data_IF_833730669375
#
_entry.id   IF_833730669375
#
_cell.length_a   1.000
_cell.length_b   1.000
_cell.length_c   1.000
_cell.angle_alpha   90.00
_cell.angle_beta   90.00
_cell.angle_gamma   90.00
#
_symmetry.space_group_name_H-M   'P 1'
#
loop_
_entity.id
_entity.type
_entity.pdbx_description
1 polymer ?
#
# COMPACT_ATOMS: atom_id res chain seq x y z
N UNK A 1 -5.07 7.56 -15.31
CA UNK A 1 -5.30 9.03 -14.18
C UNK A 1 -4.20 9.76 -14.54
N UNK A 2 -3.31 9.66 -14.23
CA UNK A 2 -1.62 9.93 -14.20
C UNK A 2 -1.69 11.13 -15.69
N UNK A 3 -2.07 10.26 -16.79
CA UNK A 3 -2.35 10.73 -18.29
C UNK A 3 -3.21 12.63 -18.46
N UNK A 4 -4.30 11.87 -17.43
CA UNK A 4 -5.98 13.12 -17.12
C UNK A 4 -5.06 14.06 -15.90
N UNK A 5 -3.92 14.25 -15.60
CA UNK A 5 -3.64 15.31 -14.95
C UNK A 5 -4.08 15.00 -13.21
N UNK A 6 -5.59 13.80 -13.01
CA UNK A 6 -5.92 13.31 -11.82
C UNK A 6 -4.93 13.11 -10.62
N UNK A 7 -3.95 12.80 -10.57
CA UNK A 7 -2.79 12.77 -8.83
C UNK A 7 -2.74 14.35 -8.83
N UNK A 8 -2.32 15.34 -10.16
CA UNK A 8 -1.79 15.89 -10.00
C UNK A 8 -2.75 16.69 -9.40
N UNK A 9 -4.27 17.07 -9.32
CA UNK A 9 -5.02 17.60 -9.09
C UNK A 9 -5.47 17.48 -7.51
N UNK A 10 -5.55 15.78 -7.24
CA UNK A 10 -5.62 15.21 -6.09
C UNK A 10 -4.76 15.74 -4.98
N UNK A 11 -3.31 15.71 -5.64
CA UNK A 11 -2.21 16.38 -4.22
C UNK A 11 -2.18 17.78 -4.37
N UNK A 12 -2.92 18.44 -5.53
CA UNK A 12 -3.29 20.18 -4.72
C UNK A 12 -4.39 20.05 -3.93
N UNK A 13 -5.55 19.08 -3.98
CA UNK A 13 -6.65 19.49 -2.82
C UNK A 13 -6.33 18.45 -1.76
N UNK A 14 -5.34 17.45 -1.43
CA UNK A 14 -4.97 16.77 -0.47
C UNK A 14 -3.93 18.21 0.36
N UNK A 15 -3.09 18.62 -0.19
CA UNK A 15 -1.95 19.70 -0.08
C UNK A 15 -2.69 20.85 0.79
N UNK A 16 -3.97 21.01 0.51
CA UNK A 16 -4.91 21.76 1.14
C UNK A 16 -5.70 22.03 2.36
N UNK A 17 -5.85 20.42 2.53
CA UNK A 17 -6.43 19.71 3.70
C UNK A 17 -5.64 19.20 4.73
N UNK A 18 -4.91 18.65 4.25
CA UNK A 18 -3.46 17.81 5.20
C UNK A 18 -2.54 18.62 5.35
N UNK A 19 -2.39 19.44 6.66
CA UNK A 19 -1.47 20.10 7.05
C UNK A 19 -0.39 19.64 8.24
N UNK A 20 -0.62 18.24 8.60
CA UNK A 20 0.53 17.93 9.21
C UNK A 20 0.98 16.34 8.45
N UNK A 21 2.18 15.94 8.83
CA UNK A 21 3.03 14.47 8.72
C UNK A 21 2.37 13.53 8.82
N UNK A 22 1.47 13.72 9.99
CA UNK A 22 0.98 12.37 10.30
C UNK A 22 -0.81 12.46 10.08
N UNK A 23 -1.21 13.36 9.37
CA UNK A 23 -2.31 13.79 8.36
C UNK A 23 -2.01 12.76 7.12
N UNK A 24 -1.05 13.35 6.43
CA UNK A 24 -0.71 13.00 5.05
C UNK A 24 -0.45 10.87 5.05
N UNK A 25 0.05 10.35 6.13
CA UNK A 25 0.24 9.12 6.43
C UNK A 25 -1.54 8.33 6.86
N UNK A 26 -2.18 9.32 7.50
CA UNK A 26 -3.11 8.81 7.81
C UNK A 26 -3.95 9.11 6.63
N UNK A 27 -3.49 10.05 5.50
CA UNK A 27 -5.00 10.17 4.25
C UNK A 27 -4.17 8.46 3.26
N UNK A 28 -3.30 8.60 3.59
CA UNK A 28 -2.94 7.44 2.22
C UNK A 28 -3.39 5.91 2.98
N UNK A 29 -3.06 5.46 4.22
CA UNK A 29 -4.10 4.69 4.91
C UNK A 29 -5.11 4.84 4.77
N UNK A 30 -6.29 5.76 4.67
CA UNK A 30 -7.81 5.72 4.52
C UNK A 30 -7.82 5.52 2.84
N UNK A 31 -7.08 6.50 2.05
CA UNK A 31 -6.98 5.55 0.58
C UNK A 31 -7.16 4.32 0.34
N UNK A 32 -5.77 3.88 0.74
CA UNK A 32 -5.58 2.27 0.73
C UNK A 32 -6.52 1.30 1.22
N UNK A 33 -7.54 1.72 2.31
CA UNK A 33 -8.66 0.90 2.51
C UNK A 33 -9.82 1.37 1.60
N UNK A 34 -10.08 2.40 1.39
CA UNK A 34 -11.34 2.40 0.34
C UNK A 34 -10.55 2.27 -1.17
N UNK A 35 -9.89 1.32 -1.56
CA UNK A 35 -9.49 0.87 -2.88
C UNK A 35 -9.11 -0.89 -2.45
N UNK A 36 -10.40 -1.35 -2.01
CA UNK A 36 -9.65 -2.92 -1.37
C UNK A 36 -10.31 -4.02 -2.82
N UNK A 37 -10.18 -3.26 -3.85
CA UNK A 37 -10.71 -3.84 -4.84
C UNK A 37 -9.87 -5.11 -4.98
N UNK A 38 -8.61 -4.85 -5.12
CA UNK A 38 -7.02 -4.94 -5.67
C UNK A 38 -6.31 -4.87 -5.38
N UNK A 39 -5.11 -5.63 -4.68
CA UNK A 39 -4.05 -5.44 -3.85
C UNK A 39 -2.86 -4.72 -4.74
N UNK A 40 -2.65 -4.95 -6.08
CA UNK A 40 -2.13 -4.59 -6.77
C UNK A 40 -2.22 -3.58 -7.32
N UNK A 41 -3.71 -2.98 -7.84
CA UNK A 41 -4.39 -1.68 -8.28
C UNK A 41 -4.12 -0.64 -7.14
N UNK A 42 -4.00 -1.73 -5.95
CA UNK A 42 -4.27 -0.40 -4.82
C UNK A 42 -2.73 0.11 -4.37
N UNK A 43 -1.58 -0.49 -4.40
CA UNK A 43 -0.50 -0.19 -4.50
C UNK A 43 0.33 0.92 -5.30
N UNK A 44 -0.28 0.78 -7.01
CA UNK A 44 0.01 1.44 -8.00
C UNK A 44 -1.07 2.80 -7.85
N UNK A 45 -1.94 2.99 -7.31
CA UNK A 45 -2.97 4.03 -7.51
C UNK A 45 -2.65 4.61 -6.11
N UNK A 46 -3.05 4.52 -5.05
CA UNK A 46 -2.46 5.05 -3.90
C UNK A 46 -1.05 5.42 -4.13
N UNK A 47 0.16 4.89 -4.65
CA UNK A 47 1.47 5.40 -4.43
C UNK A 47 1.72 6.53 -5.36
N UNK A 48 1.04 6.36 -6.65
CA UNK A 48 1.27 7.74 -7.26
C UNK A 48 0.35 8.91 -7.03
N UNK A 49 -0.70 8.66 -6.52
CA UNK A 49 -1.46 9.72 -5.94
C UNK A 49 -0.96 10.43 -4.97
N UNK A 50 -0.71 9.92 -3.78
CA UNK A 50 0.18 9.94 -2.59
C UNK A 50 1.25 10.78 -2.55
N UNK A 51 2.11 10.73 -3.12
CA UNK A 51 3.74 10.53 -3.37
C UNK A 51 3.75 11.89 -3.26
N UNK A 52 3.10 13.11 -3.93
CA UNK A 52 3.22 14.16 -4.29
C UNK A 52 2.96 14.74 -2.87
N UNK A 53 2.03 14.38 -2.03
CA UNK A 53 1.32 15.13 -0.87
C UNK A 53 2.53 14.70 0.40
N UNK A 54 2.83 13.45 0.37
CA UNK A 54 4.41 12.71 1.47
C UNK A 54 5.14 13.87 1.09
N UNK A 55 5.93 13.82 -0.30
CA UNK A 55 6.76 14.52 -0.51
C UNK A 55 6.88 15.94 -0.15
N UNK A 56 5.66 16.65 -0.14
CA UNK A 56 5.20 18.12 0.70
C UNK A 56 5.40 18.09 1.89
N UNK A 57 5.62 17.10 2.42
CA UNK A 57 5.29 16.69 4.25
C UNK A 57 6.43 16.44 4.67
N UNK A 58 7.49 16.41 4.09
CA UNK A 58 8.96 15.45 4.23
C UNK A 58 8.83 14.22 4.64
N UNK A 59 7.80 13.56 4.48
CA UNK A 59 7.51 11.74 5.00
C UNK A 59 8.69 11.20 3.78
N UNK A 60 9.55 10.50 4.34
CA UNK A 60 10.37 9.18 3.66
C UNK A 60 9.58 8.55 2.44
N UNK A 61 9.87 7.87 1.22
CA UNK A 61 9.28 7.14 0.30
C UNK A 61 9.27 6.02 1.02
N UNK A 62 9.92 5.21 1.91
CA UNK A 62 10.55 4.08 2.18
C UNK A 62 9.02 4.02 3.51
N UNK A 63 8.90 5.40 4.32
CA UNK A 63 7.50 4.89 4.54
C UNK A 63 6.51 4.83 3.80
N UNK A 64 6.65 5.91 3.05
CA UNK A 64 5.14 5.79 2.11
C UNK A 64 4.72 4.38 1.66
N UNK A 65 5.57 3.84 0.90
CA UNK A 65 5.68 1.98 0.21
C UNK A 65 5.29 1.47 1.73
N UNK A 66 6.10 1.41 2.70
CA UNK A 66 5.66 0.63 3.57
C UNK A 66 3.98 0.13 4.01
N UNK A 67 3.96 1.60 4.43
CA UNK A 67 2.20 1.72 4.44
C UNK A 67 1.27 1.57 3.36
N UNK A 68 1.68 1.66 2.24
CA UNK A 68 1.29 1.18 0.85
C UNK A 68 0.97 -0.25 0.77
N UNK A 69 2.55 -1.18 1.14
CA UNK A 69 2.37 -2.50 1.29
C UNK A 69 1.66 -3.01 2.44
N UNK A 70 1.81 -2.44 3.57
CA UNK A 70 1.07 -3.32 4.57
C UNK A 70 -0.29 -2.87 4.74
N UNK A 71 -0.82 -2.18 3.63
CA UNK A 71 -2.24 -1.72 3.83
C UNK A 71 -2.95 -3.00 2.91
N UNK A 72 -2.27 -2.49 1.75
CA UNK A 72 -3.06 -3.03 0.72
C UNK A 72 -3.24 -4.35 0.53
N UNK A 73 -2.41 -5.47 0.55
CA UNK A 73 -2.78 -6.95 0.94
C UNK A 73 -3.60 -7.37 2.25
N UNK A 74 -3.30 -7.05 3.58
CA UNK A 74 -4.36 -7.18 4.37
C UNK A 74 -5.59 -6.86 4.28
N UNK A 75 -5.71 -5.65 3.86
CA UNK A 75 -7.56 -5.23 3.39
C UNK A 75 -8.03 -5.85 2.59
N UNK A 76 -7.27 -6.09 1.18
CA UNK A 76 -7.80 -6.91 0.37
C UNK A 76 -8.49 -8.67 0.59
N UNK A 77 -7.24 -8.88 2.03
CA UNK A 77 -7.53 -10.46 2.12
C UNK A 77 -8.57 -10.53 3.57
N UNK A 78 -9.33 -9.14 4.24
CA UNK A 78 -10.92 -9.10 4.66
C UNK A 78 -11.66 -8.94 3.97
N UNK A 79 -11.43 -8.21 2.83
CA UNK A 79 -12.11 -7.80 2.19
C UNK A 79 -12.95 -8.57 1.35
N UNK A 80 -14.86 -8.71 1.95
CA UNK A 80 -15.48 -10.17 1.25
C UNK A 80 -15.66 -9.54 -0.37
N UNK A 81 -15.85 -8.47 -1.23
CA UNK A 81 -15.72 -8.36 -2.63
C UNK A 81 -13.48 -8.00 -3.32
N UNK A 82 -12.99 -8.98 -3.15
CA UNK A 82 -11.34 -8.91 -3.67
C UNK A 82 -11.33 -9.65 -4.30
N UNK A 83 -9.77 -9.39 -5.35
CA UNK A 83 -9.12 -10.33 -6.04
C UNK A 83 -9.04 -11.57 -5.29
N UNK A 84 -8.62 -11.46 -3.83
CA UNK A 84 -8.83 -12.45 -3.32
C UNK A 84 -9.76 -13.57 -2.83
N UNK A 85 -10.42 -12.81 -2.75
CA UNK A 85 -12.35 -13.45 -2.00
C UNK A 85 -12.11 -14.19 -3.09
N UNK A 86 -12.50 -13.61 -4.73
CA UNK A 86 -12.40 -14.35 -5.83
C UNK A 86 -11.77 -15.76 -5.93
N UNK A 87 -10.45 -15.53 -5.61
CA UNK A 87 -9.28 -16.84 -5.64
C UNK A 87 -9.55 -18.02 -4.53
N UNK A 88 -9.93 -17.26 -3.58
CA UNK A 88 -10.90 -18.17 -2.40
C UNK A 88 -11.70 -19.31 -3.00
N UNK A 89 -12.82 -18.33 -3.82
CA UNK A 89 -14.28 -18.86 -3.74
C UNK A 89 -14.06 -19.74 -5.49
N UNK A 90 -12.54 -19.56 -6.12
CA UNK A 90 -12.39 -20.71 -7.45
C UNK A 90 -12.02 -21.81 -6.57
N UNK A 91 -10.83 -21.96 -5.41
CA UNK A 91 -10.59 -22.74 -4.95
C UNK A 91 -11.11 -23.94 -3.88
N UNK A 92 -12.63 -22.88 -3.53
CA UNK A 92 -12.62 -23.86 -2.35
C UNK A 92 -14.07 -24.76 -3.59
N UNK A 93 -14.46 -24.27 -5.20
CA UNK A 93 -15.10 -24.96 -5.80
C UNK A 93 -14.73 -26.37 -5.99
N UNK A 94 -13.27 -26.71 -6.08
CA UNK A 94 -12.34 -27.90 -6.75
C UNK A 94 -12.24 -28.59 -5.50
N UNK A 95 -12.43 -28.52 -4.45
CA UNK A 95 -12.69 -28.82 -3.07
C UNK A 95 -13.86 -29.45 -2.66
N UNK A 96 -14.84 -29.35 -3.54
CA UNK A 96 -16.67 -29.82 -3.43
C UNK A 96 -16.56 -30.33 -1.54
N UNK A 97 -16.34 -28.62 -1.00
CA UNK A 97 -16.47 -28.64 0.60
C UNK A 97 -18.05 -28.77 0.61
N UNK A 98 -18.90 -28.51 -0.01
CA UNK A 98 -20.43 -28.17 0.78
C UNK A 98 -20.94 -26.73 0.77
N UNK A 99 -19.55 -26.31 0.48
CA UNK A 99 -19.85 -24.87 1.58
C UNK A 99 -20.01 -23.64 -0.09
N UNK A 100 -20.30 -22.52 0.09
CA UNK A 100 -19.83 -21.60 -0.56
C UNK A 100 -18.34 -21.01 -0.17
N UNK A 101 -17.92 -20.56 -1.78
CA UNK A 101 -16.36 -20.10 -1.62
C UNK A 101 -16.30 -18.66 -0.94
N UNK A 102 -17.28 -17.92 -1.19
CA UNK A 102 -17.39 -16.54 -0.45
C UNK A 102 -17.83 -16.96 1.30
N UNK A 103 -18.48 -17.72 1.10
CA UNK A 103 -18.94 -18.24 2.47
C UNK A 103 -17.60 -18.98 3.73
N UNK A 104 -17.14 -19.43 2.75
CA UNK A 104 -16.16 -20.17 3.63
C UNK A 104 -15.20 -18.69 3.77
N UNK A 105 -14.67 -17.54 2.50
CA UNK A 105 -13.87 -16.75 3.10
C UNK A 105 -14.54 -15.52 4.29
N UNK A 106 -15.52 -15.40 4.04
CA UNK A 106 -16.37 -14.66 5.24
C UNK A 106 -15.70 -15.34 6.57
N UNK A 107 -16.69 -16.56 6.60
CA UNK A 107 -15.96 -17.27 8.08
C UNK A 107 -14.36 -17.08 8.25
N UNK A 108 -13.22 -17.22 7.25
CA UNK A 108 -11.86 -17.31 7.25
C UNK A 108 -11.57 -15.37 8.02
N UNK A 109 -12.09 -14.65 7.72
CA UNK A 109 -11.57 -13.55 8.26
C UNK A 109 -11.47 -12.95 9.46
N UNK A 110 -11.79 -13.80 10.83
CA UNK A 110 -10.87 -13.45 12.12
C UNK A 110 -10.49 -14.47 12.35
N UNK A 111 -10.24 -15.49 11.26
CA UNK A 111 -8.64 -16.40 11.64
C UNK A 111 -7.69 -15.73 11.13
N UNK A 112 -7.62 -14.67 10.21
CA UNK A 112 -6.76 -14.08 9.58
C UNK A 112 -5.85 -12.83 10.48
N UNK A 113 -5.19 -13.74 11.20
CA UNK A 113 -4.36 -12.34 12.47
C UNK A 113 -3.38 -11.78 11.60
N UNK A 114 -2.68 -12.29 10.73
CA UNK A 114 -1.72 -11.38 9.92
C UNK A 114 -2.86 -10.02 9.55
N UNK A 115 -4.03 -10.43 8.81
CA UNK A 115 -4.11 -9.14 8.29
C UNK A 115 -4.92 -8.20 9.33
N UNK A 116 -5.00 -8.74 10.25
CA UNK A 116 -5.63 -8.05 11.97
C UNK A 116 -4.68 -7.27 12.55
N UNK A 117 -3.75 -8.27 12.67
CA UNK A 117 -2.67 -7.51 13.15
C UNK A 117 -1.95 -6.67 12.62
N UNK A 118 -1.52 -6.54 11.71
CA UNK A 118 -1.05 -5.76 10.62
C UNK A 118 -1.52 -4.52 10.53
N UNK A 119 -2.78 -4.55 10.52
CA UNK A 119 -3.60 -3.22 10.26
C UNK A 119 -3.72 -2.58 11.74
N UNK A 120 -3.70 -3.31 12.69
CA UNK A 120 -3.35 -2.67 14.04
C UNK A 120 -2.04 -1.91 13.68
N UNK A 121 -1.55 -2.84 13.78
CA UNK A 121 0.22 -1.93 13.52
C UNK A 121 1.00 -0.89 13.16
N UNK A 122 0.16 -0.89 12.26
CA UNK A 122 -0.03 0.67 10.80
C UNK A 122 -0.43 1.62 11.71
N UNK A 123 -1.96 1.28 12.58
CA UNK A 123 -2.45 2.42 12.85
C UNK A 123 -1.36 2.72 13.98
N UNK A 124 -1.00 1.83 14.99
CA UNK A 124 -0.19 2.37 16.00
C UNK A 124 1.28 3.44 15.71
N UNK A 125 1.47 2.47 14.58
CA UNK A 125 3.18 3.29 14.49
C UNK A 125 2.80 4.51 13.81
N UNK A 126 1.46 5.04 13.06
CA UNK A 126 0.80 6.25 12.25
C UNK A 126 0.35 6.95 13.92
N UNK A 127 -0.22 6.81 14.26
CA UNK A 127 -0.72 7.78 15.51
C UNK A 127 0.77 7.64 16.77
N UNK A 128 1.25 7.31 16.56
CA UNK A 128 2.60 7.23 17.96
C UNK A 128 3.69 7.75 17.15
N UNK A 129 3.51 7.84 15.99
CA UNK A 129 5.01 8.73 15.20
C UNK A 129 6.25 8.20 15.34
N UNK A 130 5.95 6.63 15.95
CA UNK A 130 7.32 5.63 16.04
C UNK A 130 7.86 4.88 15.01
N UNK A 131 9.29 5.72 14.88
CA UNK A 131 10.00 4.62 13.24
C UNK A 131 10.94 4.05 13.87
N UNK A 132 11.28 3.16 13.58
CA UNK A 132 12.33 1.85 14.20
C UNK A 132 13.14 1.14 13.29
N UNK A 133 15.07 1.37 13.22
CA UNK A 133 15.51 0.69 12.21
C UNK A 133 16.15 1.36 11.06
N UNK A 134 15.89 0.87 10.04
CA UNK A 134 15.84 0.98 8.65
C UNK A 134 15.42 2.56 8.61
N UNK A 135 14.09 2.62 8.66
CA UNK A 135 13.20 3.18 8.19
C UNK A 135 13.12 4.73 9.01
N UNK A 136 13.61 4.75 10.31
CA UNK A 136 14.40 5.83 11.35
C UNK A 136 15.16 6.94 10.66
N UNK A 137 16.13 5.96 9.94
CA UNK A 137 16.99 6.55 9.22
C UNK A 137 16.68 7.29 8.36
N UNK A 138 15.79 6.58 7.60
CA UNK A 138 14.94 7.74 6.43
C UNK A 138 14.38 8.33 6.57
N UNK A 139 13.40 8.84 7.47
CA UNK A 139 12.29 9.71 8.08
C UNK A 139 13.67 10.48 8.57
N UNK A 140 14.67 10.18 8.99
CA UNK A 140 15.53 11.66 9.40
C UNK A 140 16.65 12.08 8.45
N UNK A 141 16.71 11.11 7.39
CA UNK A 141 17.30 11.57 6.20
C UNK A 141 16.12 12.81 5.30
N UNK A 142 14.76 12.31 5.46
CA UNK A 142 13.78 13.11 4.87
C UNK A 142 13.31 14.17 5.90
N UNK A 143 13.83 14.36 7.01
CA UNK A 143 13.40 15.78 7.40
C UNK A 143 14.54 16.75 7.15
N UNK A 144 15.83 16.40 6.42
CA UNK A 144 16.91 16.99 5.97
C UNK A 144 17.03 17.44 4.46
N UNK A 145 15.80 16.77 3.90
CA UNK A 145 15.43 16.97 2.61
C UNK A 145 15.49 16.03 1.50
N UNK A 146 16.37 14.54 1.75
CA UNK A 146 16.75 13.81 1.64
C UNK A 146 15.22 12.80 1.63
N UNK A 147 13.89 12.95 0.44
CA UNK A 147 13.24 12.04 0.46
C UNK A 147 13.22 10.34 -0.09
N UNK A 148 14.35 10.26 -0.41
CA UNK A 148 14.80 8.91 -0.92
C UNK A 148 16.09 8.89 -1.50
N UNK A 149 16.69 7.97 -1.90
CA UNK A 149 17.54 8.24 -2.97
C UNK A 149 17.73 7.32 -4.44
N UNK A 150 16.44 7.77 -4.68
CA UNK A 150 16.17 7.80 -6.28
C UNK A 150 16.83 9.17 -6.58
N UNK A 151 17.90 9.28 -7.50
CA UNK A 151 18.93 10.30 -7.67
C UNK A 151 17.98 11.42 -8.44
N UNK A 152 18.35 12.22 -8.53
CA UNK A 152 18.07 13.57 -9.16
C UNK A 152 18.33 13.27 -11.08
N UNK A 153 18.67 12.04 -11.44
CA UNK A 153 18.47 11.70 -12.65
C UNK A 153 17.28 10.80 -13.42
N UNK A 154 16.78 10.48 -12.04
CA UNK A 154 15.73 9.25 -12.56
C UNK A 154 14.02 9.41 -12.81
N UNK A 155 14.20 10.86 -12.57
CA UNK A 155 13.07 11.03 -12.52
C UNK A 155 11.86 10.81 -13.71
N UNK A 156 12.74 10.20 -15.05
CA UNK A 156 12.29 9.26 -16.05
C UNK A 156 12.23 8.15 -16.13
N UNK A 157 12.71 8.04 -15.14
CA UNK A 157 12.99 6.19 -15.26
C UNK A 157 12.45 5.29 -13.53
N UNK A 158 11.43 6.48 -12.87
CA UNK A 158 10.71 5.60 -11.68
C UNK A 158 9.85 5.14 -12.45
N UNK A 159 9.21 5.13 -13.34
CA UNK A 159 7.73 4.66 -13.38
C UNK A 159 7.93 3.08 -14.18
N UNK A 160 9.16 2.61 -14.53
CA UNK A 160 9.52 1.73 -14.96
C UNK A 160 10.20 0.92 -14.01
N UNK A 161 11.10 1.70 -12.98
CA UNK A 161 11.95 0.90 -12.16
C UNK A 161 10.47 0.00 -11.27
N UNK A 162 10.12 1.10 -10.47
CA UNK A 162 9.10 0.39 -9.56
C UNK A 162 8.33 -1.22 -9.85
N UNK A 163 8.11 -1.10 -11.22
CA UNK A 163 7.33 -2.06 -12.02
C UNK A 163 8.00 -2.93 -12.47
N UNK A 164 9.52 -3.12 -12.70
CA UNK A 164 10.51 -3.94 -12.86
C UNK A 164 11.12 -4.52 -10.98
N UNK A 165 11.17 -4.00 -10.30
CA UNK A 165 11.18 -4.57 -9.14
C UNK A 165 9.99 -5.13 -7.94
N UNK A 166 9.10 -4.73 -8.44
CA UNK A 166 7.59 -5.48 -8.27
C UNK A 166 7.60 -6.82 -8.97
N UNK A 167 7.86 -6.66 -10.17
CA UNK A 167 7.82 -8.23 -11.10
C UNK A 167 8.84 -9.35 -11.20
N UNK A 168 9.84 -8.52 -10.59
CA UNK A 168 11.19 -9.22 -10.37
C UNK A 168 11.21 -10.01 -9.17
N UNK A 169 10.62 -9.64 -8.20
CA UNK A 169 10.14 -9.69 -6.51
C UNK A 169 9.44 -11.33 -6.90
N UNK A 170 8.30 -10.53 -7.65
CA UNK A 170 7.27 -11.90 -8.15
C UNK A 170 7.42 -13.21 -9.11
N UNK A 171 8.47 -12.78 -9.79
CA UNK A 171 9.33 -14.01 -10.86
C UNK A 171 9.99 -14.96 -10.48
N UNK A 172 10.86 -14.41 -9.35
CA UNK A 172 11.83 -15.24 -8.20
C UNK A 172 11.05 -16.65 -7.63
N UNK A 173 9.90 -15.64 -6.73
CA UNK A 173 9.43 -16.55 -6.22
C UNK A 173 8.18 -17.59 -6.83
N UNK A 174 8.44 -17.83 -8.19
CA UNK A 174 7.84 -18.61 -9.20
C UNK A 174 9.10 -19.68 -10.15
N UNK A 175 10.36 -19.54 -10.08
CA UNK A 175 11.31 -20.31 -10.48
C UNK A 175 12.17 -21.12 -9.77
N UNK A 176 11.41 -21.60 -8.22
CA UNK A 176 11.98 -22.20 -7.57
C UNK A 176 11.04 -23.82 -7.60
N UNK A 177 11.00 -24.52 -8.65
CA UNK A 177 10.22 -25.63 -8.73
C UNK A 177 11.32 -26.27 -9.75
#
# INVERSE_FOLDING_TARGET
>A
INAAGGSAAFGRWAAQHVHTRAGAIIATFFLGVLIFVDDYFNCLTVGSVMRPVTDSHNVSRAKLAYIIDATAAPICMIAPVSSWAAAVATTAQDLDTGISGIQLFVQAIPYNFYSLLTIVFVIAITVMGFDYGPMAKAELKALQGELGSLGNDEENNVENACIWDCLLYTSDAADDK
#
